data_IF_256992769979
#
_entry.id   IF_256992769979
#
_cell.length_a   1.000
_cell.length_b   1.000
_cell.length_c   1.000
_cell.angle_alpha   90.00
_cell.angle_beta   90.00
_cell.angle_gamma   90.00
#
_symmetry.space_group_name_H-M   'P 1'
#
loop_
_entity.id
_entity.type
_entity.pdbx_description
1 polymer ?
#
# COMPACT_ATOMS: atom_id res chain seq x y z
N UNK A 1 -44.06 5.22 85.03
CA UNK A 1 -45.21 6.52 84.36
C UNK A 1 -44.31 6.87 83.17
N UNK A 2 -44.73 6.65 82.06
CA UNK A 2 -44.86 7.51 80.83
C UNK A 2 -43.62 7.86 80.04
N UNK A 3 -43.48 6.90 78.95
CA UNK A 3 -43.12 7.11 77.78
C UNK A 3 -41.55 8.57 77.29
N UNK A 4 -40.69 7.98 76.25
CA UNK A 4 -40.67 8.13 74.64
C UNK A 4 -39.81 7.79 74.03
N UNK A 5 -39.84 7.61 72.88
CA UNK A 5 -39.05 6.85 72.21
C UNK A 5 -37.65 8.04 71.36
N UNK A 6 -36.85 8.11 71.12
CA UNK A 6 -36.37 8.73 69.75
C UNK A 6 -35.05 7.63 68.88
N UNK A 7 -35.18 8.04 68.07
CA UNK A 7 -34.03 7.34 66.88
C UNK A 7 -32.12 7.59 66.84
N UNK A 8 -31.40 7.41 66.75
CA UNK A 8 -30.58 7.72 65.53
C UNK A 8 -28.95 6.45 66.00
N UNK A 9 -28.70 6.29 65.14
CA UNK A 9 -28.23 5.98 63.68
C UNK A 9 -27.50 5.16 63.20
N UNK A 10 -27.55 4.01 62.52
CA UNK A 10 -26.41 3.25 62.28
C UNK A 10 -26.19 3.55 60.11
N UNK A 11 -24.63 3.91 60.88
CA UNK A 11 -24.06 4.21 59.58
C UNK A 11 -23.39 3.30 59.19
N UNK A 12 -23.51 2.39 58.30
CA UNK A 12 -22.74 1.29 57.71
C UNK A 12 -21.75 1.57 56.55
N UNK A 13 -20.85 2.45 56.46
CA UNK A 13 -19.81 2.64 55.83
C UNK A 13 -19.79 0.63 54.94
N UNK A 14 -20.41 0.88 53.59
CA UNK A 14 -20.25 0.55 52.33
C UNK A 14 -19.21 0.71 51.56
N UNK A 15 -18.38 0.10 51.86
CA UNK A 15 -17.16 0.68 50.95
C UNK A 15 -17.26 -0.19 49.77
N UNK A 16 -18.13 0.97 48.11
CA UNK A 16 -18.43 0.05 47.18
C UNK A 16 -16.33 0.25 46.65
N UNK A 17 -16.27 -0.63 46.63
CA UNK A 17 -15.22 -1.17 45.40
C UNK A 17 -16.07 -1.23 44.23
N UNK A 18 -15.56 0.29 43.54
CA UNK A 18 -15.58 0.19 42.13
C UNK A 18 -14.56 -0.94 41.23
N UNK A 19 -14.78 -1.63 40.89
CA UNK A 19 -14.40 -2.54 40.02
C UNK A 19 -14.29 -1.46 38.77
N UNK A 20 -13.35 -0.85 39.01
CA UNK A 20 -12.76 -0.60 37.57
C UNK A 20 -12.48 -1.46 36.58
N UNK A 21 -13.60 -1.45 35.88
CA UNK A 21 -13.49 -2.34 34.67
C UNK A 21 -12.30 -1.96 33.50
N UNK A 22 -11.03 -2.21 34.00
CA UNK A 22 -9.71 -1.64 32.77
C UNK A 22 -9.97 -2.17 31.60
N UNK A 23 -10.69 -1.28 30.23
CA UNK A 23 -10.74 -1.78 28.76
C UNK A 23 -9.45 -1.37 28.49
N UNK A 24 -8.48 -2.93 29.19
CA UNK A 24 -7.79 -3.54 28.03
C UNK A 24 -8.23 -3.45 26.66
N UNK A 25 -7.69 -2.42 25.78
CA UNK A 25 -7.70 -2.42 24.38
C UNK A 25 -6.63 -4.09 24.04
N UNK A 26 -7.39 -4.99 23.96
CA UNK A 26 -6.75 -5.77 23.39
C UNK A 26 -6.00 -5.66 21.53
N UNK A 27 -4.42 -5.90 21.75
CA UNK A 27 -4.13 -5.43 20.85
C UNK A 27 -4.95 -5.95 19.58
N UNK A 28 -5.00 -5.66 18.68
CA UNK A 28 -5.75 -5.61 17.12
C UNK A 28 -4.42 -6.71 16.64
N UNK A 29 -5.31 -7.77 16.48
CA UNK A 29 -4.34 -8.59 15.41
C UNK A 29 -4.31 -7.83 13.94
N UNK A 30 -2.78 -7.70 13.55
CA UNK A 30 -2.14 -6.95 12.12
C UNK A 30 -1.82 -7.99 11.56
N UNK A 31 -2.34 -8.16 10.15
CA UNK A 31 -1.90 -9.01 9.33
C UNK A 31 -1.44 -7.78 7.73
N UNK A 32 -0.25 -8.39 6.66
CA UNK A 32 -0.53 -7.40 6.00
C UNK A 32 0.17 -8.66 4.59
N UNK A 33 -0.20 -8.34 3.60
CA UNK A 33 0.75 -8.50 2.35
C UNK A 33 1.88 -7.70 1.96
N UNK A 34 2.99 -8.41 1.97
CA UNK A 34 4.17 -8.04 1.38
C UNK A 34 4.47 -8.32 -0.18
N UNK A 35 4.16 -9.75 -0.47
CA UNK A 35 4.65 -10.44 -2.26
C UNK A 35 3.08 -10.40 -2.87
N UNK A 36 2.75 -10.66 -3.93
CA UNK A 36 2.17 -10.86 -4.52
C UNK A 36 2.28 -10.57 -5.78
N UNK A 37 2.81 -11.98 -6.48
CA UNK A 37 3.53 -11.93 -8.20
C UNK A 37 3.10 -13.20 -8.64
N UNK A 38 3.56 -13.64 -9.63
CA UNK A 38 3.20 -14.81 -10.76
C UNK A 38 3.74 -15.91 -9.78
N UNK A 39 3.99 -16.41 -8.58
CA UNK A 39 4.80 -17.26 -8.34
C UNK A 39 3.67 -17.47 -7.33
N UNK A 40 4.54 -16.11 -5.98
CA UNK A 40 3.64 -16.60 -4.55
C UNK A 40 2.97 -15.34 -4.13
N UNK A 41 2.05 -15.33 -3.07
CA UNK A 41 1.55 -14.79 -2.18
C UNK A 41 2.34 -14.62 -0.72
N UNK A 42 2.99 -13.77 -0.17
CA UNK A 42 3.61 -13.95 1.11
C UNK A 42 3.10 -12.57 1.79
N UNK A 43 3.07 -12.95 3.37
CA UNK A 43 3.42 -11.80 3.78
C UNK A 43 3.41 -12.09 5.32
N UNK A 44 2.50 -11.33 6.47
CA UNK A 44 2.65 -11.82 8.06
C UNK A 44 1.48 -11.49 9.03
N UNK A 45 1.44 -12.11 9.54
CA UNK A 45 0.34 -12.12 10.60
C UNK A 45 0.66 -12.37 12.36
N UNK A 46 0.57 -11.12 13.09
CA UNK A 46 1.06 -10.65 14.41
C UNK A 46 -0.08 -10.53 15.26
N UNK A 47 -0.14 -10.92 16.35
CA UNK A 47 -0.95 -10.16 17.58
C UNK A 47 -0.31 -10.62 18.74
N UNK A 48 0.37 -9.28 19.46
CA UNK A 48 1.18 -8.84 20.87
C UNK A 48 0.48 -9.13 21.70
N UNK A 49 -1.09 -9.66 21.77
CA UNK A 49 -1.31 -10.55 22.86
C UNK A 49 -1.36 -11.91 23.27
N UNK A 50 -0.76 -12.33 22.27
CA UNK A 50 -0.26 -13.71 22.06
C UNK A 50 1.15 -13.47 20.92
N UNK A 51 2.21 -13.34 21.39
CA UNK A 51 3.23 -12.41 20.79
C UNK A 51 3.97 -14.24 19.89
N UNK A 52 3.99 -15.01 20.87
CA UNK A 52 4.81 -16.87 20.31
C UNK A 52 3.67 -17.20 19.66
N UNK A 53 2.52 -16.98 19.13
CA UNK A 53 1.54 -17.72 18.56
C UNK A 53 1.17 -17.59 17.24
N UNK A 54 1.30 -18.64 16.24
CA UNK A 54 1.01 -18.51 15.06
C UNK A 54 -0.09 -17.89 14.73
N UNK A 55 -0.71 -17.21 13.79
CA UNK A 55 -2.33 -16.63 13.58
C UNK A 55 -2.78 -17.75 12.30
N UNK A 56 -3.80 -17.80 12.48
CA UNK A 56 -4.59 -18.61 10.90
C UNK A 56 -4.73 -17.13 10.43
N UNK A 57 -4.90 -17.07 9.01
CA UNK A 57 -4.79 -16.41 7.91
C UNK A 57 -5.59 -17.01 7.37
N UNK A 58 -6.99 -16.52 6.93
CA UNK A 58 -7.63 -16.63 5.30
C UNK A 58 -7.44 -15.63 4.43
N UNK A 59 -7.11 -15.92 3.07
CA UNK A 59 -6.67 -15.50 2.04
C UNK A 59 -7.70 -15.90 1.07
N UNK A 60 -8.12 -15.25 0.60
CA UNK A 60 -9.22 -14.72 -0.50
C UNK A 60 -8.81 -14.25 -1.61
N UNK A 61 -8.97 -14.67 -3.02
CA UNK A 61 -9.19 -13.97 -4.27
C UNK A 61 -9.91 -14.29 -5.26
N UNK A 62 -10.46 -12.80 -5.32
CA UNK A 62 -12.11 -12.80 -6.04
C UNK A 62 -11.21 -12.17 -7.16
N UNK A 63 -11.80 -12.56 -8.50
CA UNK A 63 -11.99 -11.78 -10.02
C UNK A 63 -13.29 -10.51 -9.93
N UNK A 64 -12.27 -9.31 -9.73
CA UNK A 64 -12.88 -7.89 -9.82
C UNK A 64 -13.78 -8.20 -11.24
N UNK A 65 -13.72 -8.90 -12.06
CA UNK A 65 -15.06 -8.64 -13.34
C UNK A 65 -15.77 -9.16 -13.75
N UNK A 66 -15.75 -10.88 -12.46
CA UNK A 66 -17.09 -11.64 -12.44
C UNK A 66 -17.40 -11.47 -11.27
N UNK A 67 -17.15 -11.11 -10.16
CA UNK A 67 -17.12 -10.76 -8.84
C UNK A 67 -16.70 -12.54 -8.06
N UNK A 68 -16.05 -13.10 -8.60
CA UNK A 68 -16.44 -14.62 -8.47
C UNK A 68 -15.11 -15.19 -7.53
N UNK A 69 -15.11 -15.88 -6.22
CA UNK A 69 -14.04 -15.98 -5.48
C UNK A 69 -13.42 -17.56 -6.06
N UNK A 70 -12.37 -17.14 -6.60
CA UNK A 70 -11.21 -17.95 -7.26
C UNK A 70 -10.75 -19.21 -6.40
N UNK A 71 -10.70 -18.57 -5.26
CA UNK A 71 -9.53 -19.18 -4.17
C UNK A 71 -9.96 -18.62 -2.87
N UNK A 72 -10.08 -19.49 -1.94
CA UNK A 72 -10.29 -19.29 -0.56
C UNK A 72 -9.99 -20.56 0.19
N UNK A 73 -8.63 -20.03 1.45
CA UNK A 73 -8.08 -21.10 2.05
C UNK A 73 -7.76 -20.74 3.48
N UNK A 74 -7.73 -21.24 4.38
CA UNK A 74 -7.38 -20.65 5.79
C UNK A 74 -5.87 -21.69 6.26
N UNK A 75 -4.75 -21.12 6.74
CA UNK A 75 -3.67 -21.00 6.71
C UNK A 75 -2.71 -20.64 8.03
N UNK A 76 -2.08 -21.23 9.05
CA UNK A 76 -0.88 -20.81 9.38
C UNK A 76 -0.01 -19.88 9.16
N UNK A 77 -0.04 -18.91 9.95
CA UNK A 77 1.37 -17.41 9.67
C UNK A 77 2.15 -18.17 10.80
N UNK A 78 2.96 -19.03 10.77
CA UNK A 78 3.74 -19.76 11.48
C UNK A 78 5.22 -19.61 10.67
N UNK A 79 5.24 -19.54 10.08
CA UNK A 79 7.14 -19.52 9.06
C UNK A 79 7.79 -18.51 10.02
N UNK A 80 8.87 -19.25 10.41
CA UNK A 80 9.66 -18.30 10.85
C UNK A 80 10.70 -17.54 9.55
N UNK A 81 10.48 -15.51 10.51
CA UNK A 81 11.52 -15.11 9.57
C UNK A 81 12.33 -14.09 10.68
N UNK A 82 13.69 -14.10 9.85
CA UNK A 82 14.38 -13.35 11.01
C UNK A 82 14.66 -11.91 11.05
N UNK A 83 13.99 -11.06 10.13
CA UNK A 83 13.52 -9.60 9.61
C UNK A 83 12.12 -9.23 10.88
N UNK A 84 10.97 -10.62 10.72
CA UNK A 84 9.77 -10.13 12.08
C UNK A 84 10.41 -10.65 13.50
N UNK A 85 11.39 -11.22 13.55
CA UNK A 85 11.94 -11.37 14.78
C UNK A 85 12.45 -10.21 15.48
N UNK A 86 13.22 -9.49 14.85
CA UNK A 86 13.95 -8.41 14.59
C UNK A 86 13.24 -7.10 15.23
N UNK A 87 11.87 -7.00 14.37
CA UNK A 87 11.16 -5.86 14.41
C UNK A 87 9.77 -6.14 15.83
N UNK A 88 10.66 -7.17 16.94
CA UNK A 88 9.66 -7.47 17.68
C UNK A 88 8.60 -8.14 17.51
N UNK A 89 8.24 -9.07 17.11
CA UNK A 89 6.97 -9.31 16.47
C UNK A 89 7.12 -11.48 17.23
N UNK A 90 7.56 -10.88 18.55
CA UNK A 90 7.61 -12.28 19.25
C UNK A 90 9.16 -12.82 18.73
N UNK A 91 8.55 -14.75 18.86
CA UNK A 91 9.92 -15.36 18.57
C UNK A 91 10.45 -15.24 16.84
N UNK A 92 8.92 -14.82 15.68
CA UNK A 92 9.53 -14.46 14.63
C UNK A 92 8.92 -15.48 14.03
N UNK A 93 7.77 -16.39 14.17
CA UNK A 93 6.70 -17.71 13.68
C UNK A 93 5.42 -16.79 13.05
N UNK A 94 5.59 -15.89 12.11
CA UNK A 94 4.61 -15.01 11.96
C UNK A 94 4.52 -14.79 10.46
N UNK A 95 5.69 -15.33 9.37
CA UNK A 95 5.20 -15.38 8.10
C UNK A 95 4.29 -16.10 7.07
N UNK A 96 3.65 -16.06 6.15
CA UNK A 96 3.39 -17.29 5.51
C UNK A 96 3.58 -16.57 4.01
N UNK A 97 3.57 -18.10 3.34
CA UNK A 97 4.42 -17.89 1.80
C UNK A 97 2.93 -19.24 1.12
N UNK A 98 2.24 -18.67 0.13
CA UNK A 98 1.54 -19.37 -1.28
C UNK A 98 2.20 -19.60 -2.16
N UNK A 99 1.99 -20.65 -2.76
CA UNK A 99 2.90 -20.90 -3.94
C UNK A 99 1.13 -20.92 -4.98
N UNK A 100 0.97 -20.16 -5.82
CA UNK A 100 -0.11 -20.19 -6.57
C UNK A 100 0.04 -20.40 -8.11
N UNK A 101 -0.40 -21.08 -8.45
CA UNK A 101 -1.16 -21.18 -9.78
C UNK A 101 -2.01 -20.37 -10.60
N UNK A 102 -1.33 -19.41 -11.44
CA UNK A 102 -1.96 -17.99 -11.73
C UNK A 102 -2.46 -18.73 -13.26
N UNK A 103 -1.93 -19.95 -13.93
CA UNK A 103 -2.46 -20.26 -15.13
C UNK A 103 -3.69 -20.98 -14.87
N UNK A 104 -3.69 -21.85 -13.89
CA UNK A 104 -4.97 -22.52 -13.35
C UNK A 104 -6.37 -21.51 -13.48
N UNK A 105 -6.27 -20.43 -13.44
CA UNK A 105 -7.40 -19.21 -13.57
C UNK A 105 -7.38 -18.45 -14.91
N UNK A 106 -8.64 -18.30 -15.31
CA UNK A 106 -8.46 -17.00 -16.22
C UNK A 106 -8.10 -16.22 -16.44
N UNK A 107 -8.02 -15.48 -17.75
CA UNK A 107 -7.16 -14.12 -17.85
C UNK A 107 -7.92 -12.71 -16.88
N UNK A 108 -7.41 -12.10 -16.10
CA UNK A 108 -8.13 -11.44 -15.29
C UNK A 108 -7.47 -10.60 -14.63
N UNK A 109 -8.31 -9.83 -13.95
CA UNK A 109 -7.97 -8.69 -12.74
C UNK A 109 -8.29 -9.43 -11.13
N UNK A 110 -7.58 -9.76 -10.39
CA UNK A 110 -8.26 -10.42 -9.02
C UNK A 110 -7.33 -9.87 -8.17
N UNK A 111 -8.08 -9.51 -7.14
CA UNK A 111 -8.44 -8.85 -5.66
C UNK A 111 -7.76 -9.81 -4.40
N UNK A 112 -6.71 -9.69 -3.77
CA UNK A 112 -6.12 -10.55 -3.16
C UNK A 112 -6.58 -9.81 -1.34
N UNK A 113 -6.95 -10.70 -0.43
CA UNK A 113 -7.81 -10.26 0.32
C UNK A 113 -7.17 -10.90 1.65
N UNK A 114 -6.71 -10.89 2.86
CA UNK A 114 -6.63 -11.58 3.67
C UNK A 114 -7.41 -11.23 5.20
N UNK A 115 -6.98 -12.25 6.00
CA UNK A 115 -8.14 -11.60 7.33
C UNK A 115 -7.40 -12.78 8.19
N UNK A 116 -7.45 -12.09 9.14
CA UNK A 116 -7.30 -12.70 10.77
C UNK A 116 -8.70 -12.60 11.77
N UNK A 117 -9.58 -14.32 11.87
CA UNK A 117 -10.52 -13.83 11.98
C UNK A 117 -11.51 -13.24 11.43
N UNK A 118 -12.13 -12.30 11.81
CA UNK A 118 -13.46 -11.14 11.58
C UNK A 118 -12.76 -10.05 11.08
N UNK A 119 -11.47 -10.00 10.94
CA UNK A 119 -10.29 -8.68 11.05
C UNK A 119 -9.27 -8.85 9.61
N UNK A 120 -10.10 -8.03 8.16
CA UNK A 120 -9.37 -8.21 6.92
C UNK A 120 -7.96 -7.55 7.62
N UNK A 121 -6.82 -7.87 6.87
CA UNK A 121 -5.81 -7.23 6.34
C UNK A 121 -5.73 -5.49 5.84
N UNK A 122 -4.90 -4.71 5.97
CA UNK A 122 -5.23 -2.85 5.28
C UNK A 122 -4.90 -3.02 4.34
N UNK A 123 -4.59 -3.58 3.72
CA UNK A 123 -3.68 -3.61 2.31
C UNK A 123 -4.04 -4.78 1.40
N UNK A 124 -5.42 -4.65 0.94
CA UNK A 124 -5.18 -5.59 0.08
C UNK A 124 -4.60 -5.51 -1.35
N UNK A 125 -4.47 -6.89 -1.72
CA UNK A 125 -3.62 -6.57 -3.03
C UNK A 125 -4.34 -6.86 -4.60
N UNK A 126 -3.66 -6.39 -5.57
CA UNK A 126 -4.37 -7.20 -7.07
C UNK A 126 -3.25 -7.67 -8.37
N UNK A 127 -3.49 -8.40 -8.68
CA UNK A 127 -2.60 -9.31 -9.69
C UNK A 127 -3.50 -9.42 -10.86
N UNK A 128 -2.76 -9.18 -11.65
CA UNK A 128 -3.59 -9.40 -13.26
C UNK A 128 -2.55 -10.56 -13.98
N UNK A 129 -3.62 -11.50 -14.15
CA UNK A 129 -3.49 -12.64 -14.57
C UNK A 129 -3.21 -12.79 -16.22
N UNK A 130 -2.63 -13.30 -16.78
CA UNK A 130 -2.74 -13.32 -17.91
C UNK A 130 -1.24 -12.30 -19.04
N UNK A 131 -0.73 -13.32 -19.87
CA UNK A 131 0.60 -13.20 -20.09
C UNK A 131 1.38 -11.81 -20.78
N UNK A 132 2.49 -11.32 -20.03
CA UNK A 132 3.06 -10.37 -20.60
C UNK A 132 3.78 -11.32 -21.70
N UNK A 133 4.20 -11.03 -22.76
CA UNK A 133 4.97 -11.45 -24.27
C UNK A 133 4.63 -13.04 -24.38
N UNK A 134 3.33 -12.72 -25.39
CA UNK A 134 3.24 -13.19 -26.70
C UNK A 134 2.92 -12.65 -27.97
N UNK A 135 4.55 -12.48 -28.46
CA UNK A 135 4.00 -11.14 -29.84
C UNK A 135 3.36 -11.50 -30.90
N UNK A 136 2.01 -11.15 -30.51
CA UNK A 136 1.27 -10.59 -31.84
C UNK A 136 0.27 -9.54 -31.54
N UNK A 137 1.04 -8.09 -31.91
CA UNK A 137 0.04 -6.84 -31.88
C UNK A 137 -1.43 -7.09 -32.32
N UNK A 138 -1.91 -7.15 -31.20
CA UNK A 138 -3.57 -5.76 -31.73
C UNK A 138 -2.96 -4.73 -31.07
N UNK A 139 -3.49 -3.57 -32.35
CA UNK A 139 -3.13 -2.38 -31.76
C UNK A 139 -4.12 -1.90 -31.03
N UNK A 140 -3.10 -1.05 -29.44
CA UNK A 140 -3.70 -0.50 -28.87
C UNK A 140 -3.51 -0.51 -27.07
N UNK A 141 -3.39 -1.82 -26.72
CA UNK A 141 -2.89 -1.95 -25.22
C UNK A 141 -1.68 -2.18 -24.36
N UNK A 142 -0.90 -0.77 -24.40
CA UNK A 142 0.36 -0.80 -23.45
C UNK A 142 0.34 -1.52 -22.09
N UNK A 143 1.23 -2.34 -22.40
CA UNK A 143 1.65 -3.18 -21.27
C UNK A 143 2.21 -2.33 -19.95
N UNK A 144 1.80 -2.51 -18.65
CA UNK A 144 2.32 -1.93 -17.53
C UNK A 144 2.93 -2.83 -16.62
N UNK A 145 4.31 -1.75 -16.46
CA UNK A 145 5.28 -2.83 -15.63
C UNK A 145 5.34 -1.80 -14.31
N UNK A 146 5.04 -1.99 -13.28
CA UNK A 146 5.06 -1.59 -11.78
C UNK A 146 6.47 -1.21 -11.42
N UNK A 147 6.79 0.31 -11.14
CA UNK A 147 7.89 0.90 -10.72
C UNK A 147 8.03 0.72 -9.18
N UNK A 148 6.90 0.81 -8.38
CA UNK A 148 6.65 0.88 -7.54
C UNK A 148 5.91 2.15 -6.97
N UNK A 149 5.94 2.61 -5.84
CA UNK A 149 6.13 4.12 -4.85
C UNK A 149 6.86 4.83 -5.07
N UNK A 150 6.43 6.26 -6.01
CA UNK A 150 7.41 7.10 -6.01
C UNK A 150 6.80 8.57 -4.99
N UNK A 151 7.89 9.12 -4.69
CA UNK A 151 7.48 10.52 -4.20
C UNK A 151 7.18 11.63 -5.61
N UNK A 152 5.76 12.21 -5.65
CA UNK A 152 6.25 13.23 -6.59
C UNK A 152 5.44 14.59 -6.88
N UNK A 153 6.34 15.63 -7.09
CA UNK A 153 6.43 17.02 -6.96
C UNK A 153 5.95 17.53 -7.98
N UNK A 154 5.85 19.09 -8.30
CA UNK A 154 5.52 19.68 -9.48
C UNK A 154 6.46 21.09 -9.49
N UNK A 155 6.67 21.39 -10.86
CA UNK A 155 7.10 22.01 -11.24
C UNK A 155 6.86 23.50 -12.46
N UNK A 156 7.23 24.22 -12.94
CA UNK A 156 6.25 24.89 -14.17
C UNK A 156 7.25 25.95 -14.64
N UNK A 157 7.16 26.72 -15.82
CA UNK A 157 8.46 27.42 -16.46
C UNK A 157 8.58 28.79 -15.93
N UNK A 158 7.99 29.05 -14.79
CA UNK A 158 8.68 30.07 -13.70
C UNK A 158 10.11 30.49 -13.13
N UNK A 159 10.51 31.13 -13.46
CA UNK A 159 11.91 31.09 -12.81
C UNK A 159 12.27 30.54 -11.26
N UNK A 160 11.40 30.71 -10.35
CA UNK A 160 10.93 29.37 -9.12
C UNK A 160 11.77 28.42 -9.00
N UNK A 161 10.51 27.91 -10.24
CA UNK A 161 10.13 26.08 -10.47
C UNK A 161 12.07 25.78 -11.14
N UNK A 162 11.56 26.59 -12.11
CA UNK A 162 12.74 26.10 -13.41
C UNK A 162 14.15 26.99 -13.24
N UNK A 163 14.80 27.85 -12.19
CA UNK A 163 15.68 28.37 -12.01
C UNK A 163 15.76 29.38 -13.32
N UNK A 164 14.98 29.55 -13.85
CA UNK A 164 15.37 30.43 -15.11
C UNK A 164 15.57 29.99 -16.60
N UNK A 165 15.04 28.45 -16.62
CA UNK A 165 15.26 27.68 -17.62
C UNK A 165 13.81 27.29 -18.57
N UNK A 166 12.95 27.89 -17.54
CA UNK A 166 11.49 27.52 -18.37
C UNK A 166 10.88 26.44 -18.47
N UNK A 167 10.78 26.03 -20.29
CA UNK A 167 9.61 24.71 -20.46
C UNK A 167 11.25 24.26 -21.10
N UNK A 168 12.70 24.68 -20.85
CA UNK A 168 13.61 23.97 -21.59
C UNK A 168 14.56 22.45 -20.55
N UNK A 169 14.43 21.45 -21.15
CA UNK A 169 14.39 20.16 -20.52
C UNK A 169 16.00 19.91 -20.71
N UNK A 170 16.76 18.32 -19.90
CA UNK A 170 17.63 18.24 -20.16
C UNK A 170 18.08 17.21 -21.50
N UNK A 171 16.35 16.94 -21.78
CA UNK A 171 16.80 16.33 -23.27
C UNK A 171 16.88 16.60 -24.60
N UNK A 172 16.53 17.86 -24.55
CA UNK A 172 16.16 19.40 -25.44
C UNK A 172 14.50 19.16 -25.59
N UNK A 173 13.81 18.31 -25.21
CA UNK A 173 12.92 18.60 -24.99
C UNK A 173 12.09 19.69 -24.60
N UNK A 174 10.53 20.45 -25.20
CA UNK A 174 10.07 21.29 -24.50
C UNK A 174 9.18 20.57 -23.64
N UNK A 175 9.47 21.44 -22.30
CA UNK A 175 8.58 21.35 -21.69
C UNK A 175 6.80 20.80 -21.56
N UNK A 176 5.89 20.03 -21.38
CA UNK A 176 4.67 20.49 -21.79
C UNK A 176 3.73 19.66 -20.65
N UNK A 177 2.81 20.44 -20.49
CA UNK A 177 1.73 19.34 -19.21
C UNK A 177 1.04 18.58 -19.83
N UNK A 178 0.67 17.28 -18.40
CA UNK A 178 0.46 16.32 -19.05
C UNK A 178 1.31 15.18 -19.87
N UNK A 179 2.13 16.09 -20.04
CA UNK A 179 3.62 14.95 -21.13
C UNK A 179 4.66 14.69 -20.02
N UNK A 180 5.52 16.16 -19.94
CA UNK A 180 6.90 15.97 -19.52
C UNK A 180 7.12 15.56 -17.82
N UNK A 181 7.77 14.52 -17.30
CA UNK A 181 8.44 14.76 -16.49
C UNK A 181 10.30 14.68 -15.74
N UNK A 182 10.44 15.18 -14.81
CA UNK A 182 11.96 15.15 -14.46
C UNK A 182 11.89 13.97 -13.97
N UNK A 183 12.61 13.34 -13.87
CA UNK A 183 13.24 12.14 -13.40
C UNK A 183 14.73 11.80 -12.54
N UNK A 184 15.05 10.91 -11.99
CA UNK A 184 16.53 9.89 -12.11
C UNK A 184 16.20 9.21 -12.75
N UNK A 185 17.50 9.56 -13.87
CA UNK A 185 17.46 8.71 -14.88
C UNK A 185 18.11 7.41 -14.62
N UNK A 186 18.97 7.08 -13.85
CA UNK A 186 19.10 5.77 -13.02
C UNK A 186 18.29 5.14 -13.13
N UNK A 187 17.17 5.51 -12.62
CA UNK A 187 15.92 4.98 -12.41
C UNK A 187 14.88 4.60 -13.25
N UNK A 188 14.23 5.49 -13.85
CA UNK A 188 13.38 5.93 -14.92
C UNK A 188 14.47 6.44 -16.23
N UNK A 189 14.98 5.93 -17.20
CA UNK A 189 15.82 6.17 -18.24
C UNK A 189 15.28 7.16 -18.66
N UNK A 190 16.09 7.88 -19.82
CA UNK A 190 15.02 9.33 -20.57
C UNK A 190 14.58 8.79 -21.41
N UNK A 191 13.45 8.82 -22.22
CA UNK A 191 11.96 8.51 -23.05
C UNK A 191 11.46 7.33 -22.75
N UNK A 192 11.54 6.88 -21.43
CA UNK A 192 10.73 5.86 -21.06
C UNK A 192 8.90 6.71 -20.65
N UNK A 193 8.28 6.38 -20.85
CA UNK A 193 6.97 6.57 -20.72
C UNK A 193 6.48 5.53 -19.27
N UNK A 194 6.10 6.49 -18.49
CA UNK A 194 5.29 6.04 -16.77
C UNK A 194 3.59 6.91 -17.25
N UNK A 195 3.02 5.35 -16.48
CA UNK A 195 1.58 6.19 -15.91
C UNK A 195 1.92 6.15 -14.68
N UNK A 196 1.12 7.52 -13.84
CA UNK A 196 0.89 8.10 -12.48
C UNK A 196 -0.56 8.47 -12.39
N UNK A 197 -1.67 8.05 -12.14
CA UNK A 197 -2.92 8.44 -11.60
C UNK A 197 -3.39 8.40 -12.60
N UNK A 198 -3.12 7.19 -13.71
CA UNK A 198 -4.11 7.19 -15.08
C UNK A 198 -3.49 8.02 -15.87
N UNK A 199 -2.44 9.14 -16.20
CA UNK A 199 -1.60 9.77 -16.81
C UNK A 199 -0.63 9.54 -17.35
N UNK A 200 -0.19 9.33 -18.67
CA UNK A 200 1.08 8.70 -19.15
C UNK A 200 1.85 9.95 -19.58
N UNK A 201 2.91 9.79 -18.79
CA UNK A 201 4.47 11.09 -18.94
C UNK A 201 5.45 9.97 -19.77
N UNK A 202 6.26 11.13 -20.59
CA UNK A 202 7.65 11.13 -20.89
C UNK A 202 8.75 11.34 -20.31
N UNK A 203 9.65 10.67 -19.94
CA UNK A 203 10.72 11.26 -19.10
C UNK A 203 11.58 11.68 -19.81
N UNK A 204 12.07 12.78 -19.85
CA UNK A 204 12.89 14.29 -20.56
C UNK A 204 13.49 15.45 -19.52
N UNK A 205 13.49 14.66 -18.71
CA UNK A 205 14.07 15.99 -17.90
C UNK A 205 14.64 15.41 -16.90
N UNK A 206 15.60 16.59 -15.71
CA UNK A 206 16.12 16.31 -14.38
C UNK A 206 16.14 17.26 -12.94
N UNK A 207 15.73 17.27 -12.41
CA UNK A 207 16.19 18.56 -11.40
C UNK A 207 17.22 17.62 -10.58
N UNK A 208 18.18 18.86 -9.93
CA UNK A 208 18.92 18.69 -8.85
C UNK A 208 18.72 18.35 -7.69
N UNK A 209 17.24 18.02 -7.33
CA UNK A 209 16.83 17.44 -6.39
C UNK A 209 16.10 16.14 -6.43
N UNK A 210 16.06 16.04 -7.88
CA UNK A 210 14.96 14.71 -8.00
C UNK A 210 15.96 13.45 -8.36
N UNK A 211 16.10 13.07 -7.08
CA UNK A 211 17.07 11.71 -7.18
C UNK A 211 15.91 10.30 -6.73
N UNK A 212 16.70 8.91 -6.98
CA UNK A 212 15.88 7.62 -6.71
C UNK A 212 14.08 7.78 -6.76
N UNK A 213 13.35 7.22 -6.13
CA UNK A 213 12.17 7.00 -6.07
C UNK A 213 11.24 8.89 -6.10
N UNK A 214 11.81 9.67 -7.10
CA UNK A 214 11.41 10.78 -7.32
C UNK A 214 11.24 11.48 -8.42
N UNK A 215 10.12 11.63 -8.67
CA UNK A 215 9.07 12.11 -9.99
C UNK A 215 8.97 13.52 -9.68
N UNK A 216 9.32 14.79 -10.67
CA UNK A 216 9.20 16.19 -10.61
C UNK A 216 7.96 16.30 -12.04
N UNK A 217 6.40 16.63 -11.64
CA UNK A 217 5.50 16.74 -12.95
C UNK A 217 5.64 18.11 -13.49
N UNK A 218 5.85 18.09 -14.84
CA UNK A 218 5.48 19.75 -15.36
C UNK A 218 4.06 20.06 -15.21
N UNK A 219 4.08 21.19 -14.93
CA UNK A 219 2.66 21.74 -15.23
C UNK A 219 2.82 23.50 -15.73
N UNK A 220 1.88 23.97 -16.75
CA UNK A 220 2.11 25.35 -16.82
C UNK A 220 2.13 26.41 -15.79
N UNK A 221 1.22 26.27 -14.74
CA UNK A 221 1.29 27.77 -14.05
C UNK A 221 1.52 27.20 -13.02
N UNK A 222 1.87 28.05 -12.07
CA UNK A 222 2.52 27.70 -10.51
C UNK A 222 1.41 27.68 -9.58
N UNK A 223 0.02 28.10 -10.21
CA UNK A 223 -0.98 27.99 -9.43
C UNK A 223 -1.44 26.47 -9.56
N UNK A 224 -1.42 25.69 -10.67
CA UNK A 224 -1.37 24.19 -10.44
C UNK A 224 -0.67 23.46 -10.07
N UNK A 225 0.99 23.93 -9.86
CA UNK A 225 1.78 22.75 -8.54
C UNK A 225 2.09 22.97 -7.64
N UNK A 226 1.26 24.20 -7.08
CA UNK A 226 1.19 24.23 -5.52
C UNK A 226 -0.43 23.70 -5.41
N UNK A 227 -1.36 23.20 -6.52
CA UNK A 227 -2.80 22.59 -5.95
C UNK A 227 -1.94 21.48 -6.26
N UNK A 228 -1.39 20.34 -7.10
CA UNK A 228 -0.57 19.20 -6.87
C UNK A 228 -0.04 19.05 -5.81
N UNK A 229 0.81 19.75 -5.13
CA UNK A 229 1.88 19.63 -3.99
C UNK A 229 2.97 18.30 -3.97
N UNK A 230 3.24 18.09 -2.64
CA UNK A 230 3.42 16.53 -2.51
C UNK A 230 2.99 15.68 -2.42
N UNK A 231 3.16 14.47 -2.95
CA UNK A 231 2.59 13.31 -2.57
C UNK A 231 3.06 11.89 -3.05
N UNK A 232 2.41 10.82 -2.79
CA UNK A 232 3.00 9.49 -3.22
C UNK A 232 1.84 8.82 -4.06
N UNK A 233 2.57 8.59 -5.66
CA UNK A 233 2.33 7.62 -6.36
C UNK A 233 2.46 6.63 -6.34
N UNK A 234 1.73 5.03 -7.09
CA UNK A 234 2.43 4.73 -7.66
C UNK A 234 2.84 4.60 -9.13
N UNK A 235 3.51 4.31 -9.73
CA UNK A 235 4.29 4.39 -11.35
C UNK A 235 4.48 3.23 -11.40
N UNK A 236 3.99 3.36 -12.87
CA UNK A 236 3.92 2.05 -13.87
C UNK A 236 4.83 2.33 -15.70
N UNK A 237 5.87 1.99 -15.72
CA UNK A 237 6.41 1.75 -17.03
C UNK A 237 5.95 1.35 -18.10
N UNK A 238 5.53 1.81 -19.13
CA UNK A 238 4.68 2.06 -20.38
C UNK A 238 5.51 0.98 -21.19
N UNK A 239 5.08 -0.31 -21.21
CA UNK A 239 5.77 -1.05 -22.47
C UNK A 239 4.90 -0.34 -23.81
N UNK A 240 6.46 0.02 -24.35
CA UNK A 240 5.82 0.11 -26.22
C UNK A 240 6.18 -1.21 -26.95
#
# INVERSE_FOLDING_TARGET
MKFRHLLTGTILTISILAATAVTAFAAVSKGRFETVDSNVISGWAYNSDSPDHALNVLITITNKNTGEEVFSRRMSAGEYREDLYKDNKGNGCHGFTIDIDWDAYPEGVYLVEGAVGDRSFSNPRTYANGNSQTGTSAPGSQALIPLGVFKTTAYCPCRACSEGWGRHTCTGAIATAGHTIAVDPRVIPYGSKVMINGVVYTAEDRGGAVKGNHIDIFFNTHAETRQHGTQNAEVYLVQS
#
